data_IF_510154723321
#
_entry.id   IF_510154723321
#
_cell.length_a   1.000
_cell.length_b   1.000
_cell.length_c   1.000
_cell.angle_alpha   90.00
_cell.angle_beta   90.00
_cell.angle_gamma   90.00
#
_symmetry.space_group_name_H-M   'P 1'
#
loop_
_entity.id
_entity.type
_entity.pdbx_description
1 polymer ?
#
# COMPACT_ATOMS: atom_id res chain seq x y z
N UNK A 1 -7.16 -31.63 16.87
CA UNK A 1 -6.94 -29.98 16.33
C UNK A 1 -8.12 -29.38 17.61
N UNK A 2 -7.55 -28.73 18.35
CA UNK A 2 -8.71 -27.54 18.97
C UNK A 2 -8.62 -26.22 18.20
N UNK A 3 -9.81 -25.15 18.12
CA UNK A 3 -9.13 -23.89 18.33
C UNK A 3 -8.32 -23.31 18.96
N UNK A 4 -8.01 -23.86 20.35
CA UNK A 4 -6.59 -23.20 21.10
C UNK A 4 -5.04 -23.83 20.58
N UNK A 5 -5.42 -24.49 19.93
CA UNK A 5 -3.82 -24.74 19.05
C UNK A 5 -3.93 -23.76 17.59
N UNK A 6 -4.68 -23.37 17.00
CA UNK A 6 -5.13 -22.35 15.69
C UNK A 6 -4.76 -20.94 16.35
N UNK A 7 -5.18 -20.44 17.90
CA UNK A 7 -4.63 -19.66 18.07
C UNK A 7 -3.63 -19.17 18.48
N UNK A 8 -2.82 -20.00 19.11
CA UNK A 8 -1.34 -20.28 19.56
C UNK A 8 -0.54 -20.48 17.92
N UNK A 9 -1.04 -20.95 16.67
CA UNK A 9 -0.17 -20.96 16.00
C UNK A 9 -0.20 -19.73 15.31
N UNK A 10 -1.53 -18.83 15.32
CA UNK A 10 -1.39 -16.96 14.68
C UNK A 10 -0.31 -16.18 15.44
N UNK A 11 -0.67 -16.68 16.49
CA UNK A 11 0.57 -15.91 17.11
C UNK A 11 1.82 -16.36 16.62
N UNK A 12 2.51 -17.71 17.04
CA UNK A 12 3.54 -18.08 15.84
C UNK A 12 3.69 -17.21 14.45
N UNK A 13 3.19 -17.57 13.99
CA UNK A 13 3.60 -16.83 12.75
C UNK A 13 3.26 -15.63 12.44
N UNK A 14 2.47 -15.04 13.76
CA UNK A 14 2.43 -13.51 13.04
C UNK A 14 3.69 -12.70 13.79
N UNK A 15 4.57 -13.39 14.60
CA UNK A 15 5.37 -13.20 15.73
C UNK A 15 6.68 -13.67 15.32
N UNK A 16 7.01 -14.19 13.91
CA UNK A 16 8.05 -14.92 13.89
C UNK A 16 9.05 -15.96 14.77
N UNK A 17 7.99 -16.55 15.68
CA UNK A 17 8.28 -17.48 16.22
C UNK A 17 8.03 -17.84 17.38
N UNK A 18 8.01 -18.82 18.14
CA UNK A 18 7.73 -19.23 19.75
C UNK A 18 7.96 -17.78 20.59
N UNK A 19 8.83 -17.76 20.65
CA UNK A 19 9.40 -16.57 21.50
C UNK A 19 8.87 -15.63 21.52
N UNK A 20 8.73 -14.89 20.84
CA UNK A 20 7.54 -13.55 20.35
C UNK A 20 6.38 -14.29 20.68
N UNK A 21 6.14 -14.83 20.16
CA UNK A 21 4.45 -15.19 20.27
C UNK A 21 4.27 -15.07 21.75
N UNK A 22 4.95 -16.01 22.72
CA UNK A 22 4.66 -15.93 23.93
C UNK A 22 4.62 -14.68 24.95
N UNK A 23 5.30 -13.63 24.00
CA UNK A 23 5.92 -12.24 24.88
C UNK A 23 4.29 -11.34 24.48
N UNK A 24 3.03 -11.75 23.48
CA UNK A 24 2.33 -10.94 22.32
C UNK A 24 0.70 -11.61 22.94
N UNK A 25 1.13 -13.04 23.20
CA UNK A 25 -0.15 -13.73 23.36
C UNK A 25 -0.67 -12.74 25.04
N UNK A 26 -2.30 -12.52 25.00
CA UNK A 26 -2.83 -11.57 25.96
C UNK A 26 -2.92 -12.56 27.49
N UNK A 27 -2.63 -13.47 27.24
CA UNK A 27 -2.68 -14.62 28.84
C UNK A 27 -1.57 -15.58 28.67
N UNK A 28 -1.51 -15.57 30.39
CA UNK A 28 0.18 -16.09 30.59
C UNK A 28 0.22 -17.59 30.49
N UNK A 29 1.22 -17.76 29.26
CA UNK A 29 1.30 -18.89 28.61
C UNK A 29 2.97 -19.53 28.65
N UNK A 30 3.44 -20.35 28.82
CA UNK A 30 5.00 -20.84 28.71
C UNK A 30 5.94 -21.08 27.26
N UNK A 31 6.73 -21.03 26.74
CA UNK A 31 7.57 -21.41 25.83
C UNK A 31 7.14 -23.08 25.32
N UNK A 32 7.43 -23.83 26.31
CA UNK A 32 7.23 -25.06 26.61
C UNK A 32 5.97 -25.70 26.10
N UNK A 33 4.77 -25.34 26.92
CA UNK A 33 3.48 -25.57 26.85
C UNK A 33 2.99 -25.04 25.05
N UNK A 34 3.40 -23.94 24.19
CA UNK A 34 3.17 -23.40 23.24
C UNK A 34 3.89 -24.28 22.24
N UNK A 35 5.46 -24.84 22.58
CA UNK A 35 6.05 -25.67 21.71
C UNK A 35 5.50 -27.06 21.28
N UNK A 36 5.19 -27.82 23.01
CA UNK A 36 4.04 -29.00 22.58
C UNK A 36 3.56 -28.70 22.02
N UNK A 37 2.19 -27.83 21.92
CA UNK A 37 1.01 -27.54 21.45
C UNK A 37 0.92 -27.54 19.78
N UNK A 38 1.85 -26.67 19.85
CA UNK A 38 2.35 -26.44 18.18
C UNK A 38 3.08 -28.01 17.39
N UNK A 39 3.32 -28.83 18.57
CA UNK A 39 3.94 -29.91 17.71
C UNK A 39 2.24 -31.16 17.31
N UNK A 40 2.02 -30.88 18.93
CA UNK A 40 0.51 -31.56 18.65
C UNK A 40 -0.38 -31.11 16.95
N UNK A 41 -1.00 -29.94 16.96
CA UNK A 41 -0.87 -29.41 15.79
C UNK A 41 -0.59 -30.11 14.43
N UNK A 42 1.23 -29.94 14.36
CA UNK A 42 1.39 -30.35 13.16
C UNK A 42 1.33 -31.79 13.02
N UNK A 43 1.59 -32.73 14.17
CA UNK A 43 1.14 -33.81 14.28
C UNK A 43 -0.09 -34.64 13.78
N UNK A 44 -1.76 -33.29 14.01
CA UNK A 44 -2.96 -33.61 13.71
C UNK A 44 -3.05 -33.52 12.52
N UNK A 45 -2.17 -32.66 11.69
CA UNK A 45 -2.31 -32.50 10.43
C UNK A 45 -1.23 -32.96 9.61
N UNK A 46 -0.69 -33.69 9.82
CA UNK A 46 0.29 -34.31 9.45
C UNK A 46 1.65 -33.78 8.23
N UNK A 47 1.38 -32.69 8.66
CA UNK A 47 2.11 -31.16 8.29
C UNK A 47 3.18 -30.31 8.93
N UNK A 48 4.18 -29.88 8.70
CA UNK A 48 5.04 -29.13 9.58
C UNK A 48 4.91 -27.70 8.83
N UNK A 49 4.39 -26.84 9.76
CA UNK A 49 4.14 -25.42 9.75
C UNK A 49 5.34 -24.31 9.18
N UNK A 50 6.24 -25.04 10.45
CA UNK A 50 7.25 -23.71 9.88
C UNK A 50 8.70 -24.45 10.66
N UNK A 51 9.22 -24.04 10.12
CA UNK A 51 11.02 -23.87 10.38
C UNK A 51 11.40 -23.18 11.43
N UNK A 52 12.05 -24.11 12.46
CA UNK A 52 12.44 -22.87 13.70
C UNK A 52 13.83 -22.20 13.15
N UNK A 53 14.76 -22.65 12.59
CA UNK A 53 15.75 -21.78 12.14
C UNK A 53 16.42 -21.85 11.25
N UNK A 54 16.60 -20.45 10.47
CA UNK A 54 15.81 -19.64 10.55
C UNK A 54 14.06 -19.78 10.98
N UNK A 55 13.50 -18.79 11.57
CA UNK A 55 11.90 -18.97 11.32
C UNK A 55 11.55 -18.54 10.05
N UNK A 56 10.79 -19.60 9.49
CA UNK A 56 9.80 -19.63 8.51
C UNK A 56 8.83 -20.21 8.35
N UNK A 57 7.56 -19.94 7.95
CA UNK A 57 6.10 -20.39 7.49
C UNK A 57 6.65 -21.67 6.38
N UNK A 58 6.19 -23.03 6.26
CA UNK A 58 5.77 -23.61 5.42
C UNK A 58 5.13 -23.10 4.59
N UNK A 59 4.43 -23.71 3.24
CA UNK A 59 3.81 -23.73 2.46
C UNK A 59 2.37 -23.96 2.58
N UNK A 60 2.37 -24.99 3.98
CA UNK A 60 1.29 -25.62 4.61
C UNK A 60 1.01 -24.70 5.45
N UNK A 61 1.85 -23.92 6.03
CA UNK A 61 1.66 -23.27 7.56
C UNK A 61 1.28 -21.69 6.62
N UNK A 62 1.84 -21.32 5.90
CA UNK A 62 1.07 -20.15 5.28
C UNK A 62 0.12 -20.37 4.68
N UNK A 63 -0.80 -21.39 4.08
CA UNK A 63 -2.23 -21.65 3.61
C UNK A 63 -3.13 -21.66 4.78
N UNK A 64 -2.34 -22.23 5.96
CA UNK A 64 -3.06 -22.38 7.69
C UNK A 64 -3.50 -21.15 7.81
N UNK A 65 -1.90 -19.91 8.14
CA UNK A 65 -2.14 -18.97 8.76
C UNK A 65 -3.05 -18.08 7.58
N UNK A 66 -3.24 -17.73 6.53
CA UNK A 66 -3.84 -16.77 5.23
C UNK A 66 -5.67 -17.62 6.05
N UNK A 67 -5.96 -19.14 6.10
CA UNK A 67 -6.80 -19.33 6.61
C UNK A 67 -7.52 -18.87 7.90
N UNK A 68 -6.82 -18.59 9.32
CA UNK A 68 -6.95 -18.53 10.77
C UNK A 68 -7.21 -16.92 10.82
N UNK A 69 -6.17 -16.13 10.04
CA UNK A 69 -5.75 -14.97 9.97
C UNK A 69 -6.59 -13.87 10.52
N UNK A 70 -7.80 -14.11 9.47
CA UNK A 70 -9.06 -12.82 9.13
C UNK A 70 -9.84 -13.52 10.71
N UNK A 71 -10.24 -14.39 11.04
CA UNK A 71 -10.88 -15.12 12.41
C UNK A 71 -10.11 -14.15 13.34
N UNK A 72 -8.92 -14.57 13.99
CA UNK A 72 -7.58 -14.17 14.59
C UNK A 72 -7.80 -12.83 15.51
N UNK A 73 -7.46 -11.90 13.72
CA UNK A 73 -7.11 -10.70 13.71
C UNK A 73 -8.35 -9.66 14.30
N UNK A 74 -9.54 -10.38 13.80
CA UNK A 74 -10.50 -9.23 14.16
C UNK A 74 -11.90 -10.05 15.18
N UNK A 75 -11.28 -11.21 16.21
CA UNK A 75 -11.76 -11.35 17.43
C UNK A 75 -12.06 -10.49 18.05
N UNK A 76 -11.06 -9.17 19.01
CA UNK A 76 -10.91 -8.27 19.75
C UNK A 76 -11.81 -7.34 19.06
N UNK A 77 -11.89 -7.10 17.87
CA UNK A 77 -12.98 -5.86 16.77
C UNK A 77 -14.48 -6.42 17.32
N UNK A 78 -14.80 -8.00 17.19
CA UNK A 78 -16.23 -8.10 17.07
C UNK A 78 -16.58 -7.81 18.82
N UNK A 79 -15.85 -8.57 19.61
CA UNK A 79 -16.25 -8.13 20.84
C UNK A 79 -16.01 -6.81 21.59
N UNK A 80 -15.98 -6.24 21.10
CA UNK A 80 -16.19 -4.75 21.25
C UNK A 80 -17.08 -4.07 20.76
N UNK A 81 -17.34 -4.32 19.57
CA UNK A 81 -18.59 -4.38 18.83
C UNK A 81 -19.90 -4.93 19.36
N UNK A 82 -19.63 -6.19 19.62
CA UNK A 82 -21.00 -6.56 20.33
C UNK A 82 -21.15 -6.20 22.01
N UNK A 83 -20.73 -5.44 22.44
CA UNK A 83 -20.55 -4.97 24.12
C UNK A 83 -21.38 -3.41 23.67
N UNK A 84 -21.26 -3.14 22.81
CA UNK A 84 -22.05 -2.08 22.22
C UNK A 84 -21.06 -0.57 22.09
N UNK A 85 -19.49 -1.25 22.13
CA UNK A 85 -18.76 0.06 21.69
C UNK A 85 -18.36 0.33 20.58
N UNK A 86 -17.80 1.55 19.83
CA UNK A 86 -17.08 1.82 19.06
C UNK A 86 -16.04 1.53 18.45
N UNK A 87 -15.66 0.36 17.67
CA UNK A 87 -14.45 0.42 16.97
C UNK A 87 -13.50 1.65 17.19
N UNK A 88 -12.40 1.75 17.75
CA UNK A 88 -11.69 2.93 18.34
C UNK A 88 -10.05 2.77 17.88
N UNK A 89 -10.31 1.58 16.77
CA UNK A 89 -9.08 1.44 15.99
C UNK A 89 -9.22 0.96 14.61
N UNK A 90 -8.24 1.61 13.90
CA UNK A 90 -8.36 1.39 12.40
C UNK A 90 -6.80 1.02 12.06
N UNK A 91 -6.78 0.49 10.65
CA UNK A 91 -5.44 -0.03 10.26
C UNK A 91 -5.46 0.69 8.69
N UNK A 92 -4.64 1.54 8.35
CA UNK A 92 -4.53 2.10 7.21
C UNK A 92 -3.16 1.83 6.62
N UNK A 93 -3.43 1.30 5.17
CA UNK A 93 -1.89 1.26 4.54
C UNK A 93 -2.64 2.02 3.00
N UNK A 94 -1.17 2.89 3.16
CA UNK A 94 -0.70 3.83 2.01
C UNK A 94 0.49 3.58 1.28
N UNK A 95 0.70 4.86 0.26
CA UNK A 95 2.22 4.81 -0.09
C UNK A 95 2.53 5.71 1.17
N UNK A 96 4.12 6.27 1.46
CA UNK A 96 4.28 7.07 2.08
C UNK A 96 4.22 8.62 2.03
N UNK A 97 4.11 9.07 0.86
CA UNK A 97 3.41 10.17 0.22
C UNK A 97 2.32 10.64 0.77
N UNK A 98 1.00 9.79 0.76
CA UNK A 98 -0.24 9.81 1.53
C UNK A 98 -0.02 9.79 3.23
N UNK A 99 0.79 8.33 3.73
CA UNK A 99 1.36 8.74 5.22
C UNK A 99 1.99 9.96 5.32
N UNK A 100 2.28 10.43 4.87
CA UNK A 100 3.11 11.67 5.40
C UNK A 100 2.47 12.75 4.98
N UNK A 101 1.93 13.19 4.28
CA UNK A 101 1.71 14.06 3.76
C UNK A 101 0.12 15.01 3.64
N UNK A 102 -0.60 13.92 3.82
CA UNK A 102 -2.40 13.82 3.99
C UNK A 102 -3.04 12.95 4.74
N UNK A 103 -2.85 12.26 5.52
CA UNK A 103 -3.30 11.24 6.20
C UNK A 103 -3.58 12.10 7.98
N UNK A 104 -2.26 12.75 8.01
CA UNK A 104 -2.34 13.87 9.45
C UNK A 104 -3.53 14.50 9.43
N UNK A 105 -4.14 14.82 8.53
CA UNK A 105 -4.78 16.07 8.21
C UNK A 105 -6.78 15.07 8.49
N UNK A 106 -6.67 13.91 7.87
CA UNK A 106 -7.69 13.41 7.85
C UNK A 106 -7.98 12.40 9.27
N UNK A 107 -6.79 12.21 9.72
CA UNK A 107 -6.80 11.14 11.03
C UNK A 107 -7.45 12.43 12.08
N UNK A 108 -6.79 14.12 12.16
CA UNK A 108 -7.12 15.03 13.07
C UNK A 108 -8.63 15.39 12.74
N UNK A 109 -9.50 15.25 12.00
CA UNK A 109 -10.41 15.52 11.57
C UNK A 109 -10.90 14.10 11.82
N UNK A 110 -10.72 13.11 12.17
CA UNK A 110 -11.42 11.58 12.07
C UNK A 110 -11.74 11.72 13.63
N UNK A 111 -10.40 12.14 14.26
CA UNK A 111 -10.19 12.03 16.15
C UNK A 111 -11.10 12.85 16.83
N UNK A 112 -11.45 14.05 15.86
CA UNK A 112 -12.53 15.21 16.87
C UNK A 112 -14.01 14.14 17.00
N UNK A 113 -14.18 13.40 15.76
CA UNK A 113 -15.67 12.59 15.71
C UNK A 113 -15.48 11.38 16.84
N UNK A 114 -13.82 10.76 17.29
CA UNK A 114 -14.22 9.30 17.96
C UNK A 114 -12.84 9.49 18.87
N UNK A 115 -12.98 10.15 19.89
CA UNK A 115 -12.12 10.06 20.90
C UNK A 115 -11.57 9.32 21.34
N UNK A 116 -10.10 9.42 21.44
CA UNK A 116 -9.10 8.06 22.11
C UNK A 116 -8.78 7.11 20.37
N UNK A 117 -9.49 7.28 19.39
CA UNK A 117 -9.04 7.03 18.46
C UNK A 117 -7.38 6.12 18.20
N UNK A 118 -7.38 5.19 18.27
CA UNK A 118 -5.93 4.41 17.73
C UNK A 118 -5.90 4.46 15.79
N UNK A 119 -4.64 4.35 15.46
CA UNK A 119 -4.20 4.58 14.17
C UNK A 119 -2.88 3.33 14.13
N UNK A 120 -3.33 2.17 13.39
CA UNK A 120 -2.43 1.70 12.90
C UNK A 120 -1.71 1.41 11.28
N UNK A 121 -0.66 2.10 11.28
CA UNK A 121 -0.38 2.65 9.64
C UNK A 121 0.44 1.71 9.10
N UNK A 122 -0.07 0.93 7.63
CA UNK A 122 1.15 0.49 6.73
C UNK A 122 1.70 1.28 5.97
N UNK A 123 2.92 1.04 5.17
CA UNK A 123 3.43 1.87 3.83
C UNK A 123 3.24 0.05 3.17
N UNK A 124 2.88 0.74 1.65
CA UNK A 124 3.00 -0.63 0.56
C UNK A 124 2.85 0.05 -0.66
N UNK A 125 3.53 -0.96 -1.63
CA UNK A 125 2.66 -0.30 -3.07
C UNK A 125 1.15 -1.19 -3.20
N UNK A 126 0.46 -0.97 -4.54
CA UNK A 126 -0.63 -1.05 -4.13
C UNK A 126 -1.06 -2.39 -4.62
N UNK A 127 -0.30 -3.44 -4.68
CA UNK A 127 -0.46 -4.96 -4.80
C UNK A 127 -0.44 -5.23 -3.45
N UNK A 128 0.86 -4.96 -2.67
CA UNK A 128 1.01 -5.10 -1.43
C UNK A 128 -0.53 -4.48 -0.37
N UNK A 129 -1.05 -3.49 -0.62
CA UNK A 129 -2.25 -2.63 -0.46
C UNK A 129 -3.03 -3.71 -0.46
N UNK A 130 -3.39 -4.31 -1.62
CA UNK A 130 -4.51 -4.97 -1.80
C UNK A 130 -4.70 -6.29 -1.03
N UNK A 131 -3.35 -7.26 -1.18
CA UNK A 131 -3.23 -8.30 -0.14
C UNK A 131 -3.03 -8.04 1.19
N UNK A 132 -2.78 -6.83 1.25
CA UNK A 132 -3.04 -6.10 3.34
C UNK A 132 -4.39 -6.32 3.52
N UNK A 133 -5.58 -5.46 2.41
CA UNK A 133 -7.11 -5.45 2.65
C UNK A 133 -7.45 -6.90 2.41
N UNK A 134 -7.25 -7.89 1.32
CA UNK A 134 -7.86 -9.32 1.40
C UNK A 134 -7.70 -10.22 2.61
N UNK A 135 -5.82 -10.17 3.29
CA UNK A 135 -5.97 -11.02 4.23
C UNK A 135 -6.49 -10.38 5.51
N UNK A 136 -7.37 -9.05 5.53
CA UNK A 136 -7.75 -8.50 6.58
C UNK A 136 -6.76 -7.87 7.57
N UNK A 137 -5.50 -7.67 7.18
CA UNK A 137 -4.31 -7.02 7.58
C UNK A 137 -4.40 -5.37 8.21
N UNK A 138 -5.08 -4.74 6.83
CA UNK A 138 -5.45 -3.41 6.97
C UNK A 138 -7.00 -3.53 6.73
N UNK A 139 -8.00 -2.23 7.23
CA UNK A 139 -9.20 -1.95 7.16
C UNK A 139 -9.56 -0.96 5.84
N UNK A 140 -8.90 -0.55 5.24
CA UNK A 140 -9.13 0.84 4.53
C UNK A 140 -7.41 1.51 4.10
N UNK A 141 -7.18 1.07 2.78
CA UNK A 141 -6.14 1.39 1.84
C UNK A 141 -5.98 2.65 0.98
N UNK A 142 -5.87 3.79 0.98
CA UNK A 142 -5.18 5.28 -0.26
C UNK A 142 -4.55 4.37 -0.97
N UNK A 143 -4.76 4.04 -2.00
CA UNK A 143 -3.60 3.76 -2.91
C UNK A 143 -4.14 3.90 -4.62
N UNK A 144 -3.82 3.51 -6.08
CA UNK A 144 -3.75 3.42 -7.05
C UNK A 144 -4.91 3.12 -7.35
N UNK A 145 -6.14 3.10 -7.90
CA UNK A 145 -7.54 1.94 -8.16
C UNK A 145 -7.25 1.60 -9.76
N UNK A 146 -7.20 0.42 -10.14
CA UNK A 146 -6.92 -0.47 -10.67
C UNK A 146 -8.50 -0.69 -11.48
N UNK A 147 -8.85 -0.54 -12.81
CA UNK A 147 -10.06 -0.91 -13.57
C UNK A 147 -10.49 -1.83 -13.43
N UNK A 148 -10.28 -3.06 -12.10
CA UNK A 148 -10.79 -3.88 -11.44
C UNK A 148 -10.41 -4.26 -10.26
N UNK A 149 -11.39 -3.67 -9.07
CA UNK A 149 -10.63 -4.00 -8.02
C UNK A 149 -11.06 -5.72 -7.77
N UNK A 150 -10.88 -6.10 -7.52
CA UNK A 150 -10.63 -7.47 -6.31
C UNK A 150 -11.95 -8.06 -5.74
N UNK A 151 -12.48 -9.12 -6.11
CA UNK A 151 -13.90 -9.61 -5.83
C UNK A 151 -13.64 -9.13 -4.24
N UNK A 152 -15.30 -8.82 -3.40
CA UNK A 152 -14.84 -8.20 -2.28
C UNK A 152 -14.75 -7.05 -1.99
N UNK A 153 -13.82 -6.38 -2.51
CA UNK A 153 -13.42 -4.75 -2.30
C UNK A 153 -13.90 -4.24 -2.93
N UNK A 154 -14.48 -3.04 -2.11
CA UNK A 154 -14.99 -1.94 -2.93
C UNK A 154 -13.91 -0.56 -2.87
N UNK A 155 -14.48 0.10 -3.88
CA UNK A 155 -13.40 1.56 -4.16
C UNK A 155 -14.23 2.82 -4.08
N UNK A 156 -13.53 3.98 -3.70
CA UNK A 156 -14.02 4.89 -4.13
C UNK A 156 -12.74 6.45 -4.53
N UNK A 157 -13.24 6.70 -5.74
CA UNK A 157 -11.84 7.52 -6.54
C UNK A 157 -11.95 8.59 -5.22
N UNK A 158 -10.43 9.25 -5.16
CA UNK A 158 -10.46 10.35 -4.69
C UNK A 158 -9.85 11.77 -5.61
N UNK A 159 -8.76 11.33 -6.43
CA UNK A 159 -8.03 12.18 -7.46
C UNK A 159 -8.07 11.63 -8.18
N UNK A 160 -7.48 12.50 -9.81
CA UNK A 160 -6.80 11.79 -10.70
C UNK A 160 -5.75 12.74 -10.83
N UNK A 161 -4.42 11.98 -10.95
CA UNK A 161 -3.36 12.55 -10.98
C UNK A 161 -2.66 12.57 -12.24
N UNK A 162 -2.75 13.37 -13.08
CA UNK A 162 -1.96 13.63 -14.26
C UNK A 162 -0.32 13.19 -14.51
N UNK A 163 0.18 12.44 -15.63
CA UNK A 163 0.90 12.68 -15.56
C UNK A 163 1.76 13.86 -16.04
N UNK A 164 3.57 13.59 -15.88
CA UNK A 164 4.09 14.70 -16.04
C UNK A 164 5.86 14.29 -16.55
N UNK A 165 6.29 15.03 -17.32
CA UNK A 165 7.79 14.93 -17.10
C UNK A 165 8.65 15.23 -16.38
N UNK A 166 9.58 15.01 -15.54
CA UNK A 166 10.46 16.35 -14.72
C UNK A 166 11.60 15.97 -15.39
N UNK A 167 12.09 17.16 -15.61
CA UNK A 167 13.83 16.91 -16.42
C UNK A 167 14.23 18.54 -15.49
N UNK A 168 15.16 18.68 -15.77
CA UNK A 168 16.43 19.44 -15.03
C UNK A 168 15.92 20.84 -15.20
N UNK A 169 15.75 21.49 -14.54
CA UNK A 169 15.50 22.92 -14.42
C UNK A 169 16.17 23.69 -15.35
N UNK A 170 17.91 23.52 -15.78
CA UNK A 170 18.93 24.07 -16.90
C UNK A 170 18.42 23.69 -18.23
N UNK A 171 17.22 22.27 -18.18
CA UNK A 171 17.38 21.93 -19.51
C UNK A 171 16.64 22.81 -20.54
N UNK A 172 16.82 22.58 -21.73
CA UNK A 172 17.08 23.25 -22.66
C UNK A 172 15.42 22.90 -23.56
N UNK A 173 14.57 21.79 -23.11
CA UNK A 173 13.68 21.09 -23.28
C UNK A 173 12.31 22.30 -23.01
N UNK A 174 11.65 22.41 -23.57
CA UNK A 174 10.45 23.23 -23.51
C UNK A 174 9.08 22.84 -23.55
N UNK A 175 9.16 21.67 -25.04
CA UNK A 175 7.78 20.72 -24.29
C UNK A 175 7.64 19.10 -24.61
N UNK A 176 7.30 18.76 -23.97
CA UNK A 176 7.03 17.04 -24.34
C UNK A 176 7.46 16.67 -25.82
N UNK A 177 6.84 17.75 -26.78
CA UNK A 177 6.59 17.14 -28.58
C UNK A 177 8.08 17.63 -29.05
N UNK A 178 8.71 18.09 -28.39
CA UNK A 178 10.00 18.11 -29.08
C UNK A 178 10.81 16.58 -28.94
N UNK A 179 10.59 16.16 -27.78
CA UNK A 179 11.19 14.96 -27.92
C UNK A 179 10.42 13.44 -28.65
N UNK A 180 9.06 13.70 -29.28
CA UNK A 180 7.96 13.32 -29.47
C UNK A 180 8.35 13.09 -31.22
N UNK A 181 9.60 15.05 -31.54
CA UNK A 181 9.67 15.06 -33.29
C UNK A 181 10.48 13.96 -33.43
N UNK A 182 11.62 13.72 -32.30
CA UNK A 182 13.04 13.34 -32.39
C UNK A 182 13.30 12.12 -33.18
N UNK A 183 13.98 11.94 -34.03
CA UNK A 183 14.33 10.30 -34.75
C UNK A 183 15.16 9.53 -33.59
N UNK A 184 15.07 10.01 -32.50
CA UNK A 184 16.08 9.39 -31.65
C UNK A 184 15.80 10.38 -30.21
N UNK A 185 15.97 9.29 -29.12
CA UNK A 185 15.67 10.15 -27.67
C UNK A 185 16.66 9.51 -27.10
N UNK A 186 17.97 10.39 -27.14
CA UNK A 186 19.24 9.88 -26.54
C UNK A 186 19.28 9.85 -24.85
N UNK A 187 18.71 11.22 -24.38
CA UNK A 187 18.31 11.48 -22.90
C UNK A 187 17.99 9.95 -21.76
N UNK A 188 18.64 9.53 -21.28
CA UNK A 188 18.32 8.30 -20.17
C UNK A 188 16.59 8.42 -19.51
N UNK A 189 16.07 7.77 -19.65
CA UNK A 189 14.36 7.66 -18.97
C UNK A 189 14.86 7.15 -17.51
N UNK A 190 14.00 7.77 -16.86
CA UNK A 190 14.10 7.84 -15.38
C UNK A 190 12.38 6.97 -14.86
N UNK A 191 12.17 5.85 -14.64
CA UNK A 191 10.60 5.42 -14.33
C UNK A 191 10.84 4.43 -13.09
N UNK A 192 9.15 4.40 -12.72
CA UNK A 192 9.31 3.37 -11.97
C UNK A 192 9.31 2.19 -12.37
N UNK A 193 9.65 0.91 -11.44
CA UNK A 193 9.82 -0.72 -12.16
C UNK A 193 8.44 -0.59 -13.17
N UNK A 194 9.11 -1.49 -14.56
CA UNK A 194 8.11 -1.75 -15.44
C UNK A 194 6.69 -2.37 -15.45
N UNK A 195 6.41 -3.42 -14.19
CA UNK A 195 4.65 -3.62 -13.52
C UNK A 195 4.11 -3.23 -12.72
N UNK A 196 5.04 -1.29 -12.89
CA UNK A 196 4.16 -0.17 -12.21
C UNK A 196 3.31 0.17 -12.72
N UNK A 197 1.93 0.97 -12.50
CA UNK A 197 0.93 1.59 -13.25
C UNK A 197 1.59 2.76 -14.00
N UNK A 198 2.49 3.76 -13.30
CA UNK A 198 2.68 4.66 -14.20
C UNK A 198 3.32 4.28 -15.33
N UNK A 199 4.68 3.55 -14.87
CA UNK A 199 5.20 3.10 -15.90
C UNK A 199 4.83 2.41 -17.48
N UNK A 200 3.34 1.33 -16.96
CA UNK A 200 2.56 0.91 -18.08
C UNK A 200 1.98 1.86 -18.55
N UNK A 201 1.08 2.92 -17.88
CA UNK A 201 0.90 3.39 -18.99
C UNK A 201 1.63 4.43 -19.85
N UNK A 202 2.44 5.14 -19.30
CA UNK A 202 3.63 6.04 -20.07
C UNK A 202 3.69 5.26 -21.29
N UNK A 203 4.78 3.91 -21.17
CA UNK A 203 4.99 3.35 -22.00
C UNK A 203 4.05 2.48 -23.20
N UNK A 204 2.51 2.47 -22.50
CA UNK A 204 1.64 2.12 -23.39
C UNK A 204 1.35 3.31 -24.48
N UNK A 205 1.25 4.37 -23.83
CA UNK A 205 0.82 5.90 -24.88
C UNK A 205 2.44 5.96 -25.83
N UNK A 206 3.26 5.74 -25.20
CA UNK A 206 4.36 6.05 -26.19
C UNK A 206 4.20 4.94 -27.49
N UNK A 207 4.31 3.73 -27.13
CA UNK A 207 3.63 2.55 -28.56
C UNK A 207 2.30 3.24 -28.90
N UNK A 208 1.36 4.25 -28.63
CA UNK A 208 0.54 4.35 -29.47
C UNK A 208 0.98 5.49 -30.37
N UNK A 209 1.62 6.44 -29.52
CA UNK A 209 2.29 7.16 -30.70
C UNK A 209 4.15 6.80 -31.69
N UNK A 210 4.11 5.40 -31.55
CA UNK A 210 5.30 5.18 -31.92
C UNK A 210 6.34 5.88 -31.69
N UNK A 211 7.21 5.88 -30.59
CA UNK A 211 8.01 6.68 -29.90
C UNK A 211 8.46 5.18 -29.32
N UNK A 212 10.04 4.73 -29.58
CA UNK A 212 10.91 4.03 -28.90
C UNK A 212 12.15 4.55 -27.68
N UNK A 213 10.88 4.91 -26.57
CA UNK A 213 12.19 5.64 -25.04
C UNK A 213 11.59 4.71 -24.25
N UNK A 214 12.59 3.54 -23.40
CA UNK A 214 12.46 2.17 -22.77
C UNK A 214 13.45 3.20 -21.21
N UNK A 215 12.73 2.69 -20.16
CA UNK A 215 13.56 3.08 -18.87
C UNK A 215 15.16 2.19 -18.67
N UNK A 216 15.79 3.21 -18.37
CA UNK A 216 17.81 2.68 -18.44
C UNK A 216 17.56 3.02 -17.21
N UNK A 217 16.77 3.34 -15.86
CA UNK A 217 17.05 3.80 -14.60
C UNK A 217 15.76 3.26 -13.83
N UNK A 218 15.12 2.46 -13.38
CA UNK A 218 14.47 1.80 -12.33
C UNK A 218 14.43 2.35 -11.14
N UNK A 219 13.87 3.52 -10.45
CA UNK A 219 13.56 3.89 -9.57
C UNK A 219 12.52 3.77 -8.44
N UNK A 220 12.77 3.28 -7.34
CA UNK A 220 11.49 2.29 -6.55
C UNK A 220 10.55 3.76 -6.02
N UNK A 221 10.82 4.78 -6.03
CA UNK A 221 9.71 5.97 -5.93
C UNK A 221 9.79 6.94 -6.74
N UNK A 222 8.80 7.69 -6.79
CA UNK A 222 8.41 9.29 -7.63
C UNK A 222 9.77 10.55 -7.05
N UNK A 223 9.86 9.76 -5.36
CA UNK A 223 11.11 11.05 -4.64
C UNK A 223 12.14 10.64 -5.09
N UNK A 224 12.71 9.68 -5.48
CA UNK A 224 13.90 9.15 -6.18
C UNK A 224 13.77 9.27 -7.10
N UNK A 225 12.70 9.10 -8.53
CA UNK A 225 13.24 9.71 -9.56
C UNK A 225 13.66 10.94 -9.25
N UNK A 226 12.55 11.53 -9.04
CA UNK A 226 12.79 13.85 -9.10
C UNK A 226 14.00 13.90 -8.67
N UNK A 227 14.97 13.03 -7.74
CA UNK A 227 16.37 13.33 -6.91
C UNK A 227 17.61 13.10 -7.94
N UNK A 228 17.23 11.82 -9.04
CA UNK A 228 18.44 11.78 -9.57
C UNK A 228 18.25 12.64 -11.18
N UNK A 229 16.67 13.15 -11.31
CA UNK A 229 16.70 13.98 -12.83
C UNK A 229 17.54 15.48 -11.86
N UNK A 230 17.04 15.63 -10.63
CA UNK A 230 17.99 16.88 -9.62
C UNK A 230 19.30 16.76 -9.82
N UNK A 231 20.04 15.80 -10.01
CA UNK A 231 21.37 15.26 -10.61
C UNK A 231 21.64 15.25 -11.75
N UNK A 232 21.30 15.12 -12.77
CA UNK A 232 21.08 15.17 -14.11
C UNK A 232 21.56 14.20 -15.08
N UNK A 233 20.81 12.68 -14.15
CA UNK A 233 20.97 11.49 -14.69
C UNK A 233 20.39 11.23 -15.93
N UNK A 234 19.34 12.28 -16.26
CA UNK A 234 18.17 11.78 -17.64
C UNK A 234 17.22 12.53 -16.90
N UNK A 235 16.08 12.36 -17.76
CA UNK A 235 14.11 12.62 -17.94
C UNK A 235 13.39 11.68 -16.92
N UNK A 236 12.60 12.12 -15.99
CA UNK A 236 11.85 11.58 -15.16
C UNK A 236 10.50 11.58 -15.66
N UNK A 237 9.64 10.03 -15.46
CA UNK A 237 8.08 10.09 -15.67
C UNK A 237 7.53 10.23 -14.67
N UNK A 238 6.67 11.26 -13.85
CA UNK A 238 6.14 11.42 -12.52
C UNK A 238 4.38 11.87 -13.00
N UNK A 239 4.34 12.10 -11.36
CA UNK A 239 2.79 12.13 -11.38
C UNK A 239 3.06 14.02 -10.94
N UNK A 240 1.82 14.42 -11.48
CA UNK A 240 1.45 15.91 -11.04
C UNK A 240 0.77 15.89 -9.20
N UNK A 241 1.92 16.47 -8.12
CA UNK A 241 1.25 15.33 -6.91
C UNK A 241 0.08 17.29 -6.92
N UNK A 242 -0.93 17.42 -6.60
CA UNK A 242 -1.75 18.76 -6.22
C UNK A 242 -0.85 19.15 -4.62
N UNK A 243 -0.72 20.57 -4.79
CA UNK A 243 -0.11 21.30 -3.80
C UNK A 243 1.43 21.13 -3.51
N UNK A 244 2.11 19.96 -3.79
CA UNK A 244 3.78 19.95 -4.51
C UNK A 244 3.88 20.63 -5.22
N UNK A 245 5.12 20.96 -5.31
CA UNK A 245 5.79 21.24 -6.84
C UNK A 245 7.67 20.61 -6.94
N UNK A 246 7.95 20.33 -7.41
CA UNK A 246 9.60 20.33 -7.71
C UNK A 246 10.21 21.10 -6.91
N UNK A 247 11.33 19.99 -6.69
CA UNK A 247 12.94 20.89 -6.03
C UNK A 247 12.93 22.11 -6.95
N UNK A 248 13.82 22.92 -6.27
CA UNK A 248 14.51 23.89 -7.24
C UNK A 248 14.98 23.90 -8.21
N UNK A 249 15.52 22.30 -8.17
CA UNK A 249 16.40 22.51 -9.78
C UNK A 249 15.73 20.91 -10.62
N UNK A 250 14.84 21.06 -10.92
CA UNK A 250 13.54 19.97 -11.34
C UNK A 250 12.33 20.84 -12.10
N UNK A 251 12.12 21.00 -13.10
CA UNK A 251 10.45 21.38 -13.79
C UNK A 251 10.07 20.23 -14.20
N UNK A 252 8.39 20.74 -13.70
CA UNK A 252 7.40 19.54 -14.77
C UNK A 252 6.85 19.51 -15.97
N UNK A 253 7.13 18.95 -16.81
CA UNK A 253 6.41 19.23 -18.58
C UNK A 253 5.09 18.33 -18.40
N UNK A 254 3.88 18.81 -18.83
CA UNK A 254 3.10 18.34 -19.28
C UNK A 254 3.05 17.08 -19.45
N UNK A 255 2.21 16.07 -19.66
CA UNK A 255 2.17 14.85 -20.58
C UNK A 255 0.73 14.73 -20.94
N UNK A 256 0.32 15.80 -21.88
CA UNK A 256 -0.76 16.00 -22.41
C UNK A 256 -1.13 14.63 -23.49
N UNK A 257 -2.65 14.56 -23.26
CA UNK A 257 -3.34 13.04 -23.72
C UNK A 257 -2.89 11.24 -23.24
N UNK A 258 -1.56 11.56 -21.79
CA UNK A 258 -1.31 10.09 -21.26
C UNK A 258 -2.87 10.14 -20.42
N UNK A 259 -2.92 8.77 -20.25
CA UNK A 259 -4.29 8.72 -19.05
C UNK A 259 -3.55 9.00 -17.52
N UNK A 260 -4.08 9.54 -16.49
CA UNK A 260 -3.85 9.68 -15.33
C UNK A 260 -4.13 8.59 -14.69
N UNK A 261 -3.01 8.69 -13.50
CA UNK A 261 -2.98 7.71 -12.50
C UNK A 261 -5.37 8.15 -11.35
N UNK A 262 -5.19 7.51 -11.59
CA UNK A 262 -6.48 6.98 -10.34
C UNK A 262 -6.12 7.13 -8.70
N UNK A 263 -5.82 7.77 -7.90
CA UNK A 263 -5.95 7.59 -6.46
C UNK A 263 -7.33 7.63 -5.87
N UNK A 264 -7.19 6.16 -4.89
CA UNK A 264 -8.68 6.46 -4.20
C UNK A 264 -8.38 5.93 -3.00
N UNK A 265 -9.32 5.21 -2.13
CA UNK A 265 -9.53 4.60 -1.24
C UNK A 265 -10.52 3.22 -1.84
N UNK A 266 -9.92 2.22 -0.81
CA UNK A 266 -10.44 0.61 -1.14
C UNK A 266 -10.44 -0.20 0.50
N UNK A 267 -11.53 -0.65 0.57
CA UNK A 267 -11.79 -1.42 1.91
C UNK A 267 -13.04 -2.75 1.24
N UNK A 268 -12.80 -3.49 2.40
CA UNK A 268 -13.34 -4.81 2.27
C UNK A 268 -14.83 -4.67 3.19
N UNK A 269 -15.95 -5.23 2.16
CA UNK A 269 -16.72 -5.41 3.03
C UNK A 269 -17.87 -4.07 2.71
N UNK A 270 -18.77 -4.04 3.94
CA UNK A 270 -19.64 -2.98 4.83
C UNK A 270 -18.89 -2.13 5.42
N UNK A 271 -19.11 -0.67 4.51
CA UNK A 271 -18.67 0.08 5.68
C UNK A 271 -19.13 0.75 6.94
N UNK A 272 -17.60 0.39 7.70
CA UNK A 272 -18.28 0.83 8.93
C UNK A 272 -17.93 2.39 9.56
N UNK A 273 -18.83 2.66 10.50
CA UNK A 273 -18.90 4.73 10.61
C UNK A 273 -17.23 5.07 10.91
N UNK A 274 -16.17 4.06 11.29
CA UNK A 274 -15.01 4.78 11.53
C UNK A 274 -14.14 4.91 9.54
N UNK A 275 -14.65 3.70 8.86
CA UNK A 275 -14.25 3.86 7.61
C UNK A 275 -14.82 4.93 6.78
N UNK A 276 -16.04 5.39 6.93
CA UNK A 276 -16.99 5.93 6.33
C UNK A 276 -16.53 7.53 7.30
N UNK A 277 -16.27 7.77 8.13
CA UNK A 277 -15.53 9.15 8.84
C UNK A 277 -13.99 9.23 8.02
N UNK A 278 -13.37 8.60 7.21
CA UNK A 278 -11.78 8.48 6.91
C UNK A 278 -12.43 8.72 5.54
N UNK A 279 -13.24 8.28 4.68
CA UNK A 279 -13.61 8.19 3.21
C UNK A 279 -14.30 9.81 3.29
N UNK A 280 -15.19 10.19 3.94
CA UNK A 280 -15.49 11.34 4.05
C UNK A 280 -14.08 12.86 4.23
N UNK A 281 -13.49 12.10 4.90
CA UNK A 281 -12.32 13.68 5.45
C UNK A 281 -11.52 13.36 3.91
N UNK A 282 -11.21 12.46 3.76
CA UNK A 282 -10.30 12.32 2.76
C UNK A 282 -10.58 12.50 1.15
N UNK A 283 -12.06 12.40 1.01
CA UNK A 283 -12.89 13.59 -0.15
C UNK A 283 -13.06 14.40 0.24
N UNK A 284 -13.30 15.11 1.41
CA UNK A 284 -12.86 16.85 1.65
C UNK A 284 -11.56 17.37 1.30
N UNK A 285 -10.61 16.55 1.45
CA UNK A 285 -8.63 17.09 1.46
C UNK A 285 -8.48 17.01 0.18
N UNK A 286 -9.38 16.04 -0.88
CA UNK A 286 -9.00 15.60 -2.05
C UNK A 286 -9.77 17.21 -2.84
N UNK A 287 -10.86 17.25 -2.56
CA UNK A 287 -10.98 18.29 -2.86
C UNK A 287 -10.74 20.11 -2.77
N UNK A 288 -10.13 20.08 -1.45
CA UNK A 288 -8.77 21.10 -1.57
C UNK A 288 -7.53 20.82 -1.94
N UNK A 289 -7.30 19.97 -2.91
CA UNK A 289 -5.97 19.51 -3.79
C UNK A 289 -6.41 20.18 -5.06
N UNK A 290 -7.28 20.35 -6.00
CA UNK A 290 -7.75 20.42 -6.83
C UNK A 290 -8.31 21.67 -7.18
#
# INVERSE_FOLDING_TARGET
MNVHHLELFYYVARHGGIMPAVRNIPYGIQQPAVSSQMAQLEEFLGATLFQRRPFALTEEGEKLYRFIHPFFANIDKIAVELQGGQARHIRIGASGIVLRDHLPEVFHAARKRFPGLKLSLREGYPVQLEQMLQNDEIDLAFTLIEKKTPSGVQSLTLLELPLVLLVEKSSALKSVQELWRRDKIDESLICLPGDESLCKNFQKKLADLGVDWFPAIEASSVDLIEAYVASGLGIGVSIAIPGRSPSSKVRALPLDGFPPLIIGAMWRGRKTPLIDIFLTEAQKRARLLV
#
